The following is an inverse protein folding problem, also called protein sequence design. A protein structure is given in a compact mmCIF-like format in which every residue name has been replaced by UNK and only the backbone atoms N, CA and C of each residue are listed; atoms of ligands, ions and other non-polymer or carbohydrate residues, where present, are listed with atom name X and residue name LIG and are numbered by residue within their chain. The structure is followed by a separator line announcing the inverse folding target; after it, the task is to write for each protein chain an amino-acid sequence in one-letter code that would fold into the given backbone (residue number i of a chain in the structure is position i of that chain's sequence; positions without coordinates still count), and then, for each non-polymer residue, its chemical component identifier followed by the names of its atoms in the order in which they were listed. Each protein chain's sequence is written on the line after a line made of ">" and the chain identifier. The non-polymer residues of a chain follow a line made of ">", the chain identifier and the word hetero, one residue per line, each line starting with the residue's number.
data_IF_077386933701
#
_entry.id   IF_077386933701
#
_cell.length_a   1.000
_cell.length_b   1.000
_cell.length_c   1.000
_cell.angle_alpha   90.00
_cell.angle_beta   90.00
_cell.angle_gamma   90.00
#
_symmetry.space_group_name_H-M   'P 1'
#
loop_
_entity.id
_entity.type
_entity.pdbx_description
1 polymer ?
#
# COMPACT_ATOMS: atom_id res chain seq x y z
N UNK A 1 -1.15 -5.34 -5.34
CA UNK A 1 0.55 -5.58 -5.31
C UNK A 1 0.18 -6.35 -6.30
N UNK A 2 1.74 -6.86 -6.74
CA UNK A 2 2.19 -7.38 -8.28
C UNK A 2 1.47 -8.63 -8.12
N UNK A 3 1.54 -9.06 -7.04
CA UNK A 3 1.04 -10.65 -6.40
C UNK A 3 -0.90 -10.85 -7.15
N UNK A 4 -1.01 -9.34 -6.45
CA UNK A 4 -2.32 -9.33 -7.10
C UNK A 4 -3.02 -9.28 -8.41
N UNK A 5 -2.46 -8.31 -9.07
CA UNK A 5 -2.16 -8.76 -10.85
C UNK A 5 -1.69 -9.88 -11.52
N UNK A 6 -0.83 -10.57 -11.01
CA UNK A 6 -0.86 -12.06 -11.18
C UNK A 6 -1.92 -13.02 -11.09
N UNK A 7 -2.24 -12.65 -9.98
CA UNK A 7 -3.66 -13.71 -9.46
C UNK A 7 -4.75 -13.26 -10.38
N UNK A 8 -5.28 -12.07 -10.77
CA UNK A 8 -5.91 -11.44 -11.33
C UNK A 8 -5.89 -12.36 -13.00
N UNK A 9 -3.93 -11.95 -13.05
CA UNK A 9 -4.24 -12.41 -14.68
C UNK A 9 -4.50 -14.17 -14.85
N UNK A 10 -3.82 -14.67 -13.63
CA UNK A 10 -4.29 -16.13 -13.82
C UNK A 10 -5.26 -16.68 -13.53
N UNK A 11 -6.23 -15.78 -13.32
CA UNK A 11 -7.84 -16.26 -12.64
C UNK A 11 -8.73 -15.97 -14.16
N UNK A 12 -8.11 -15.02 -15.03
CA UNK A 12 -8.79 -14.40 -16.06
C UNK A 12 -8.78 -15.38 -17.61
N UNK A 13 -7.56 -16.06 -17.58
CA UNK A 13 -6.63 -16.77 -18.42
C UNK A 13 -7.65 -18.34 -17.98
N UNK A 14 -7.49 -18.54 -16.95
CA UNK A 14 -7.83 -19.69 -16.31
C UNK A 14 -9.76 -20.36 -16.43
N UNK A 15 -10.37 -19.19 -16.00
CA UNK A 15 -11.44 -19.49 -15.94
C UNK A 15 -12.44 -18.49 -16.98
N UNK A 16 -11.64 -17.71 -18.28
CA UNK A 16 -12.50 -17.76 -19.53
C UNK A 16 -12.78 -16.55 -19.54
N UNK A 17 -12.18 -15.70 -18.63
CA UNK A 17 -12.26 -13.99 -18.65
C UNK A 17 -11.36 -13.42 -19.73
N UNK A 18 -11.68 -12.40 -19.87
CA UNK A 18 -10.56 -10.81 -21.27
C UNK A 18 -9.40 -10.32 -20.43
N UNK A 19 -8.67 -10.70 -21.28
CA UNK A 19 -7.65 -9.85 -21.25
C UNK A 19 -7.87 -8.15 -20.83
N UNK A 20 -8.40 -7.61 -21.77
CA UNK A 20 -8.79 -6.13 -21.23
C UNK A 20 -9.27 -6.33 -19.79
N UNK A 21 -9.68 -6.82 -19.01
CA UNK A 21 -10.25 -6.85 -17.96
C UNK A 21 -9.23 -6.51 -16.59
N UNK A 22 -7.86 -6.75 -17.58
CA UNK A 22 -6.82 -6.76 -16.29
C UNK A 22 -5.72 -5.82 -16.87
N UNK A 23 -5.52 -5.64 -18.34
CA UNK A 23 -4.62 -4.66 -19.08
C UNK A 23 -5.26 -3.67 -20.48
N UNK A 24 -4.88 -2.92 -20.59
CA UNK A 24 -5.56 -2.11 -21.49
C UNK A 24 -4.43 -2.25 -22.56
N UNK A 25 -2.80 -2.25 -22.76
CA UNK A 25 -2.04 -2.39 -23.92
C UNK A 25 -0.29 -2.55 -22.66
N UNK A 26 0.74 -2.20 -23.70
CA UNK A 26 1.92 -1.53 -23.12
C UNK A 26 2.40 -0.33 -23.07
N UNK A 27 3.23 -0.18 -22.45
CA UNK A 27 4.32 1.08 -22.49
C UNK A 27 4.98 1.16 -22.89
N UNK A 28 5.55 1.83 -24.08
CA UNK A 28 6.99 2.00 -24.68
C UNK A 28 7.79 2.88 -24.06
N UNK A 29 8.61 2.56 -22.89
CA UNK A 29 9.81 3.33 -22.80
C UNK A 29 10.26 4.67 -23.51
N UNK A 30 10.10 4.44 -24.83
CA UNK A 30 10.63 5.38 -26.07
C UNK A 30 9.26 6.40 -26.56
N UNK A 31 7.92 6.06 -25.82
CA UNK A 31 6.89 6.50 -25.95
C UNK A 31 6.24 8.25 -25.22
N UNK A 32 7.27 8.23 -24.60
CA UNK A 32 7.52 9.55 -23.58
C UNK A 32 5.97 10.25 -22.58
N UNK A 33 5.34 9.10 -22.85
CA UNK A 33 3.94 9.19 -22.24
C UNK A 33 4.67 8.87 -20.19
N UNK A 34 4.51 10.19 -20.22
CA UNK A 34 4.51 9.68 -18.69
C UNK A 34 3.54 9.08 -18.21
N UNK A 35 3.93 8.35 -16.51
CA UNK A 35 3.02 7.43 -16.17
C UNK A 35 1.85 8.46 -15.66
N UNK A 36 0.89 8.02 -15.78
CA UNK A 36 -0.48 8.11 -15.28
C UNK A 36 -0.14 9.09 -13.91
N UNK A 37 -0.31 10.61 -14.07
CA UNK A 37 0.61 11.11 -12.94
C UNK A 37 0.09 10.48 -11.13
N UNK A 38 1.08 9.90 -11.05
CA UNK A 38 0.96 9.31 -9.79
C UNK A 38 0.21 10.77 -8.79
N UNK A 39 -0.72 11.01 -8.34
CA UNK A 39 -0.82 11.83 -7.48
C UNK A 39 -0.77 11.14 -6.18
N UNK A 40 0.76 11.55 -5.80
CA UNK A 40 1.75 11.57 -5.09
C UNK A 40 0.77 12.16 -3.69
N UNK A 41 0.00 11.55 -2.58
CA UNK A 41 -0.57 12.28 -1.90
C UNK A 41 -0.30 13.20 -1.37
N UNK A 42 -0.30 14.31 -0.98
CA UNK A 42 0.57 15.11 -0.75
C UNK A 42 0.88 15.18 0.79
N UNK A 43 1.88 15.77 1.21
CA UNK A 43 2.51 15.79 2.62
C UNK A 43 1.23 16.54 3.00
N UNK A 44 0.49 15.64 4.10
CA UNK A 44 -0.44 16.85 5.01
C UNK A 44 -0.14 17.62 5.89
N UNK A 45 0.31 18.86 5.34
CA UNK A 45 0.85 19.49 6.73
C UNK A 45 -0.26 20.46 7.03
N UNK A 46 -0.61 20.23 8.63
CA UNK A 46 -1.77 20.20 9.23
C UNK A 46 -1.73 21.74 9.63
N UNK A 47 -2.62 22.96 8.59
CA UNK A 47 -3.40 24.34 8.60
C UNK A 47 -3.89 24.56 7.16
N UNK A 48 -4.98 24.74 7.07
CA UNK A 48 -6.04 25.93 6.91
C UNK A 48 -7.55 25.20 6.56
N UNK A 49 -8.47 25.97 6.87
CA UNK A 49 -9.88 25.63 6.67
C UNK A 49 -10.13 27.09 5.64
N UNK A 50 -11.09 26.78 5.01
CA UNK A 50 -12.38 27.71 4.64
C UNK A 50 -12.57 27.31 2.93
N UNK A 51 -13.63 26.72 2.65
CA UNK A 51 -15.28 27.25 2.76
C UNK A 51 -14.92 28.92 1.56
N UNK A 52 -15.42 28.81 0.33
CA UNK A 52 -17.16 28.10 0.13
C UNK A 52 -17.18 28.52 -1.49
N UNK A 53 -18.07 27.97 -2.42
CA UNK A 53 -19.61 27.83 -3.16
C UNK A 53 -18.86 28.78 -4.97
N UNK A 54 -19.30 28.95 -6.03
CA UNK A 54 -20.69 28.14 -6.59
C UNK A 54 -20.80 28.14 -7.85
N UNK A 55 -21.60 27.49 -8.42
CA UNK A 55 -21.84 27.24 -9.58
C UNK A 55 -21.58 28.10 -11.07
N UNK A 56 -21.75 27.78 -12.20
CA UNK A 56 -22.91 26.79 -12.92
C UNK A 56 -22.33 26.40 -14.44
N UNK A 57 -23.04 25.82 -15.40
CA UNK A 57 -23.66 25.10 -16.33
C UNK A 57 -23.26 26.07 -17.38
N UNK A 58 -22.44 25.34 -18.84
CA UNK A 58 -22.92 25.60 -20.11
C UNK A 58 -22.35 24.53 -21.19
N UNK A 59 -23.34 23.89 -21.82
CA UNK A 59 -23.19 23.31 -22.68
C UNK A 59 -22.70 23.14 -24.53
N UNK A 60 -21.80 22.46 -25.10
CA UNK A 60 -21.57 22.74 -26.37
C UNK A 60 -20.89 21.24 -27.13
N UNK A 61 -21.46 20.30 -26.85
CA UNK A 61 -21.08 19.71 -28.66
C UNK A 61 -19.72 19.46 -29.58
N UNK A 62 -19.32 18.12 -29.64
CA UNK A 62 -18.86 17.63 -30.95
C UNK A 62 -17.48 18.32 -31.70
N UNK A 63 -16.67 17.00 -31.53
CA UNK A 63 -16.34 16.35 -32.61
C UNK A 63 -15.79 14.63 -32.08
N UNK A 64 -16.04 14.38 -33.28
CA UNK A 64 -15.94 12.80 -33.73
C UNK A 64 -14.58 12.89 -34.40
N UNK A 65 -13.56 12.00 -33.31
CA UNK A 65 -12.65 11.04 -34.35
C UNK A 65 -12.85 9.95 -34.09
N UNK A 66 -13.53 9.09 -35.13
CA UNK A 66 -13.65 7.19 -35.19
C UNK A 66 -12.29 6.86 -35.75
N UNK A 67 -11.46 7.06 -34.53
CA UNK A 67 -10.22 6.04 -34.91
C UNK A 67 -11.03 4.83 -34.41
N UNK A 68 -11.79 3.85 -35.57
CA UNK A 68 -11.98 2.40 -35.37
C UNK A 68 -10.43 1.59 -35.02
N UNK A 69 -10.11 2.03 -33.55
CA UNK A 69 -9.14 1.32 -32.93
C UNK A 69 -10.35 -0.41 -32.92
N UNK A 70 -10.17 -1.31 -33.67
CA UNK A 70 -10.60 -2.54 -33.91
C UNK A 70 -10.42 -3.25 -32.75
N UNK A 71 -11.22 -3.98 -32.71
CA UNK A 71 -11.49 -4.16 -30.93
C UNK A 71 -10.25 -5.67 -31.13
N UNK A 72 -9.44 -5.37 -30.78
CA UNK A 72 -7.97 -6.56 -30.44
C UNK A 72 -7.47 -6.30 -29.55
N UNK A 73 -7.82 -6.46 -28.19
CA UNK A 73 -7.11 -6.68 -26.96
C UNK A 73 -6.34 -7.26 -26.90
N UNK A 74 -5.29 -6.73 -26.28
CA UNK A 74 -4.39 -7.21 -25.39
C UNK A 74 -3.87 -8.47 -26.23
N UNK A 75 -2.82 -8.89 -27.18
CA UNK A 75 -2.13 -9.99 -27.67
C UNK A 75 -1.71 -11.12 -26.59
N UNK A 76 -2.70 -11.97 -26.54
CA UNK A 76 -2.30 -12.51 -25.71
C UNK A 76 -1.16 -13.66 -25.41
N UNK A 77 -0.40 -13.59 -26.25
CA UNK A 77 1.04 -14.65 -26.38
C UNK A 77 1.97 -13.25 -25.81
N UNK A 78 1.79 -12.08 -26.17
CA UNK A 78 2.80 -10.79 -25.63
C UNK A 78 2.34 -11.00 -24.07
N UNK A 79 0.44 -11.24 -23.87
CA UNK A 79 0.90 -11.17 -22.53
C UNK A 79 1.27 -12.16 -21.61
N UNK A 80 0.87 -13.47 -22.27
CA UNK A 80 1.42 -14.53 -21.73
C UNK A 80 2.98 -14.98 -21.21
N UNK A 81 3.77 -13.77 -22.47
CA UNK A 81 5.37 -13.72 -22.39
C UNK A 81 5.65 -12.48 -21.10
N UNK A 82 5.01 -11.86 -21.11
CA UNK A 82 5.43 -10.71 -20.08
C UNK A 82 5.23 -10.61 -18.47
N UNK A 83 3.56 -11.44 -18.54
CA UNK A 83 3.20 -12.02 -17.01
C UNK A 83 4.16 -12.82 -16.68
N UNK A 84 4.66 -14.07 -17.51
CA UNK A 84 5.53 -14.81 -17.32
C UNK A 84 6.90 -14.50 -16.87
N UNK A 85 6.89 -13.59 -17.31
CA UNK A 85 8.58 -13.15 -16.80
C UNK A 85 8.28 -12.06 -15.56
N UNK A 86 7.08 -11.65 -15.24
CA UNK A 86 6.98 -10.95 -14.08
C UNK A 86 6.52 -11.63 -12.77
N UNK A 87 6.07 -13.25 -13.31
CA UNK A 87 5.54 -14.17 -12.31
C UNK A 87 7.39 -15.06 -12.01
N UNK A 88 7.88 -15.14 -12.77
CA UNK A 88 9.53 -15.59 -12.68
C UNK A 88 10.22 -14.68 -11.53
N UNK A 89 10.20 -13.32 -12.43
CA UNK A 89 11.02 -12.23 -11.25
C UNK A 89 10.28 -12.19 -10.18
N UNK A 90 9.37 -12.52 -9.50
CA UNK A 90 8.65 -12.08 -8.45
C UNK A 90 8.96 -13.24 -7.29
N UNK A 91 9.29 -14.34 -8.31
CA UNK A 91 9.66 -15.70 -7.55
C UNK A 91 11.21 -15.52 -6.89
N UNK A 92 11.93 -14.95 -7.53
CA UNK A 92 13.20 -14.78 -7.53
C UNK A 92 13.17 -13.91 -6.27
N UNK A 93 12.49 -12.32 -6.71
CA UNK A 93 12.17 -11.38 -5.27
C UNK A 93 11.80 -11.92 -4.11
N UNK A 94 10.74 -12.72 -4.12
CA UNK A 94 10.22 -13.81 -2.54
C UNK A 94 11.78 -14.27 -2.11
N UNK A 95 11.91 -14.92 -2.93
CA UNK A 95 13.42 -16.04 -2.12
C UNK A 95 14.32 -14.71 -1.90
N UNK A 96 14.85 -14.12 -2.53
CA UNK A 96 15.70 -12.86 -2.18
C UNK A 96 15.34 -12.46 -0.64
N UNK A 97 14.21 -12.30 -0.17
CA UNK A 97 13.26 -11.14 0.49
C UNK A 97 13.51 -12.07 1.89
N UNK A 98 12.84 -13.62 1.25
CA UNK A 98 12.93 -14.09 2.64
C UNK A 98 14.45 -14.97 3.09
N UNK A 99 15.34 -14.64 2.28
CA UNK A 99 16.95 -14.94 2.84
C UNK A 99 17.68 -14.02 2.82
N UNK A 100 17.23 -12.37 3.24
CA UNK A 100 18.20 -11.71 2.87
C UNK A 100 17.68 -10.35 3.81
N UNK A 101 16.21 -10.32 3.64
CA UNK A 101 15.22 -9.15 3.91
C UNK A 101 15.34 -7.96 3.05
N UNK A 102 14.23 -7.28 2.84
CA UNK A 102 14.14 -6.07 2.55
C UNK A 102 14.76 -5.22 2.38
N UNK A 103 15.37 -5.03 3.30
CA UNK A 103 16.76 -3.60 3.37
C UNK A 103 18.43 -4.06 2.67
N UNK A 104 18.11 -5.35 2.44
CA UNK A 104 19.31 -6.52 1.31
C UNK A 104 19.96 -5.32 0.09
N UNK A 105 20.87 -5.22 -0.37
CA UNK A 105 21.24 -4.71 -1.67
C UNK A 105 20.62 -5.86 -2.85
N UNK A 106 20.95 -6.92 -2.33
CA UNK A 106 20.14 -8.26 -3.06
C UNK A 106 19.13 -8.28 -3.34
N UNK A 107 18.12 -8.10 -2.53
CA UNK A 107 17.00 -8.02 -2.44
C UNK A 107 16.01 -6.79 -3.20
N UNK A 108 16.93 -5.73 -2.57
CA UNK A 108 16.52 -4.39 -3.74
C UNK A 108 17.23 -4.28 -4.79
N UNK A 109 18.05 -4.73 -5.51
CA UNK A 109 18.25 -5.47 -6.94
C UNK A 109 16.78 -6.05 -7.29
N UNK A 110 16.77 -7.20 -7.01
CA UNK A 110 15.88 -7.91 -7.34
C UNK A 110 14.56 -7.37 -7.28
N UNK A 111 14.05 -6.53 -6.44
CA UNK A 111 12.99 -5.85 -6.20
C UNK A 111 12.49 -4.26 -7.90
N UNK A 112 13.96 -3.90 -7.92
CA UNK A 112 13.86 -3.05 -9.50
C UNK A 112 13.51 -3.82 -10.20
N UNK A 113 14.47 -4.65 -10.67
CA UNK A 113 14.40 -5.96 -11.72
C UNK A 113 12.73 -6.08 -11.74
N UNK A 114 11.74 -6.65 -10.61
CA UNK A 114 10.68 -6.85 -11.04
C UNK A 114 9.91 -5.92 -11.22
N UNK A 115 10.36 -4.31 -10.88
CA UNK A 115 9.62 -2.91 -11.51
C UNK A 115 9.37 -2.48 -12.79
N UNK A 116 10.62 -3.19 -13.14
CA UNK A 116 11.65 -2.66 -14.35
C UNK A 116 10.28 -3.72 -15.09
N UNK A 117 10.16 -5.39 -15.25
CA UNK A 117 9.29 -5.78 -15.85
C UNK A 117 7.63 -5.36 -15.86
N UNK A 118 7.38 -5.09 -14.26
CA UNK A 118 5.95 -4.76 -14.31
C UNK A 118 5.71 -3.48 -14.79
N UNK A 119 6.09 -2.39 -14.80
CA UNK A 119 6.07 -1.13 -15.47
C UNK A 119 5.65 -0.67 -16.14
N UNK A 120 5.92 -1.47 -17.30
CA UNK A 120 5.41 -1.37 -18.78
C UNK A 120 4.25 -1.87 -19.04
N UNK A 121 3.55 -2.79 -18.15
CA UNK A 121 1.81 -2.89 -18.36
C UNK A 121 1.10 -2.19 -17.97
N UNK A 122 0.72 -2.02 -18.84
CA UNK A 122 -0.84 -0.63 -18.94
C UNK A 122 -1.54 -1.24 -18.00
N UNK A 123 -2.32 -0.83 -16.56
CA UNK A 123 -3.14 -1.61 -16.12
C UNK A 123 -4.73 -0.83 -16.82
N UNK A 124 -5.87 -1.66 -16.79
CA UNK A 124 -6.76 -0.98 -16.77
C UNK A 124 -7.18 -0.23 -15.37
N UNK A 125 -8.26 1.26 -15.79
CA UNK A 125 -8.32 2.35 -15.01
C UNK A 125 -8.57 1.24 -12.86
N UNK A 126 -9.84 0.12 -13.45
CA UNK A 126 -10.53 -0.29 -12.12
C UNK A 126 -9.37 -1.19 -11.47
N UNK A 127 -8.02 -2.04 -12.19
CA UNK A 127 -7.10 -2.77 -11.53
C UNK A 127 -6.17 -1.71 -10.86
N UNK A 128 -5.95 -0.87 -11.59
CA UNK A 128 -4.88 0.43 -10.65
C UNK A 128 -5.64 0.89 -9.53
N UNK A 129 -7.04 1.39 -9.36
CA UNK A 129 -7.50 1.98 -8.65
C UNK A 129 -7.55 0.67 -7.04
N UNK A 130 -7.67 -0.12 -7.88
CA UNK A 130 -8.08 -1.56 -6.75
C UNK A 130 -6.38 -1.45 -6.13
N UNK A 131 -5.12 -1.34 -6.92
CA UNK A 131 -4.07 -1.20 -5.98
C UNK A 131 -3.59 0.10 -4.83
N UNK A 132 -4.14 1.46 -5.78
CA UNK A 132 -4.37 2.81 -4.93
C UNK A 132 -5.20 2.33 -3.54
N UNK A 133 -6.08 1.88 -3.62
CA UNK A 133 -7.30 1.44 -2.54
C UNK A 133 -7.03 0.33 -1.40
N UNK A 134 -6.01 -0.60 -2.11
CA UNK A 134 -5.30 -1.35 -1.08
C UNK A 134 -3.88 -0.52 0.06
N UNK A 135 -3.47 0.29 -1.18
CA UNK A 135 -2.31 1.16 -0.09
C UNK A 135 -3.03 2.25 0.78
N UNK A 136 -4.07 2.74 0.45
CA UNK A 136 -4.85 3.78 1.01
C UNK A 136 -5.19 2.84 2.55
N UNK A 137 -5.81 1.69 2.23
CA UNK A 137 -6.06 1.05 3.54
C UNK A 137 -5.60 0.46 4.51
N UNK A 138 -4.09 0.39 3.98
CA UNK A 138 -3.38 -0.05 4.84
C UNK A 138 -2.81 0.71 5.74
N UNK A 139 -2.49 2.05 4.90
CA UNK A 139 -2.22 3.17 6.18
C UNK A 139 -3.44 3.18 6.61
N UNK A 140 -4.55 3.59 6.71
CA UNK A 140 -5.44 4.14 7.30
C UNK A 140 -5.71 2.84 8.62
N UNK A 141 -5.63 1.46 8.15
CA UNK A 141 -5.67 0.76 9.58
C UNK A 141 -4.39 0.63 10.29
N UNK A 142 -3.23 1.14 9.72
CA UNK A 142 -2.04 1.44 10.64
C UNK A 142 -2.39 2.97 12.03
N UNK A 143 -2.71 4.12 11.13
CA UNK A 143 -3.18 5.11 11.41
C UNK A 143 -4.25 5.13 12.75
N UNK A 144 -5.27 3.94 11.96
CA UNK A 144 -6.29 3.66 13.17
C UNK A 144 -5.23 2.86 14.61
N UNK A 145 -4.73 1.90 14.58
CA UNK A 145 -4.50 1.03 15.10
C UNK A 145 -3.03 2.12 16.52
N UNK A 146 -2.56 3.08 15.36
CA UNK A 146 -1.56 4.04 16.63
C UNK A 146 -2.64 5.08 16.80
N UNK A 147 -3.68 5.55 16.65
CA UNK A 147 -4.66 6.21 17.39
C UNK A 147 -5.02 5.95 18.31
N UNK A 148 -5.72 4.31 18.71
CA UNK A 148 -6.25 3.08 19.21
C UNK A 148 -5.26 3.58 20.53
N UNK A 149 -3.69 2.75 20.32
CA UNK A 149 -2.19 2.68 21.28
C UNK A 149 -2.46 3.95 21.86
N UNK A 150 -2.60 5.48 21.29
CA UNK A 150 -2.50 6.79 21.75
C UNK A 150 -3.87 7.13 22.91
N UNK A 151 -4.67 6.67 22.17
CA UNK A 151 -5.88 7.11 23.55
C UNK A 151 -6.28 6.27 24.91
N UNK A 152 -5.53 4.42 24.89
CA UNK A 152 -5.44 3.81 25.64
C UNK A 152 -4.27 4.42 26.77
N UNK A 153 -2.79 4.89 26.33
CA UNK A 153 -1.91 5.37 26.85
C UNK A 153 -2.34 6.74 27.34
N UNK A 154 -2.42 7.65 26.78
CA UNK A 154 -2.75 9.22 26.96
C UNK A 154 -3.88 10.01 27.63
N UNK A 155 -5.03 9.33 27.21
CA UNK A 155 -6.40 9.89 27.66
C UNK A 155 -6.43 8.48 29.10
N UNK A 156 -6.36 6.96 28.91
CA UNK A 156 -7.58 6.31 29.52
C UNK A 156 -6.31 5.61 30.67
N UNK A 157 -5.16 5.60 30.29
CA UNK A 157 -4.13 5.57 31.73
C UNK A 157 -3.41 6.48 31.99
N UNK A 158 -3.81 7.74 31.67
CA UNK A 158 -3.26 9.16 31.72
C UNK A 158 -1.88 9.35 31.64
N UNK A 159 -1.07 8.57 30.71
CA UNK A 159 0.86 9.01 30.14
C UNK A 159 0.13 10.34 29.76
N UNK A 160 1.38 11.40 29.99
CA UNK A 160 1.64 12.30 29.49
C UNK A 160 1.65 12.05 27.81
N UNK A 161 1.33 13.33 27.30
CA UNK A 161 1.23 12.88 25.68
C UNK A 161 2.91 12.92 25.08
N UNK A 162 3.60 13.85 25.65
CA UNK A 162 5.23 13.78 25.42
C UNK A 162 6.02 12.55 26.02
N UNK A 163 5.21 12.28 26.59
CA UNK A 163 6.17 10.74 26.91
C UNK A 163 5.54 9.72 26.04
N UNK A 164 4.58 9.69 25.22
CA UNK A 164 4.11 8.60 24.83
C UNK A 164 4.77 9.31 23.14
N UNK A 165 4.68 10.41 22.83
CA UNK A 165 5.54 10.55 21.51
C UNK A 165 6.93 10.58 21.40
N UNK A 166 7.80 10.40 22.90
CA UNK A 166 9.23 9.56 22.85
C UNK A 166 9.35 8.63 22.66
N UNK A 167 8.36 7.75 23.28
CA UNK A 167 8.75 6.12 23.55
C UNK A 167 8.08 5.29 22.31
N UNK A 168 7.13 5.54 22.23
CA UNK A 168 5.92 5.02 20.82
C UNK A 168 6.77 4.43 19.90
N UNK A 169 7.22 5.63 18.98
CA UNK A 169 8.32 5.54 17.62
C UNK A 169 9.64 4.27 18.28
N UNK A 170 9.44 3.12 17.38
CA UNK A 170 10.38 2.38 17.07
C UNK A 170 9.68 1.05 17.90
N UNK A 171 8.56 1.14 18.69
CA UNK A 171 7.92 -0.07 19.80
C UNK A 171 6.04 -0.66 19.33
N UNK A 172 6.07 -0.08 17.89
CA UNK A 172 4.83 -0.21 17.39
C UNK A 172 4.43 -1.40 17.32
N UNK A 173 5.48 -2.41 17.39
CA UNK A 173 4.80 -3.77 16.98
C UNK A 173 5.86 -4.50 18.16
N UNK A 174 6.73 -4.07 19.12
CA UNK A 174 7.09 -4.59 20.03
C UNK A 174 6.64 -4.79 21.68
N UNK A 175 5.55 -5.83 21.82
CA UNK A 175 4.62 -6.07 22.87
C UNK A 175 5.32 -5.89 24.19
N UNK A 176 6.71 -6.03 24.30
CA UNK A 176 7.69 -5.82 25.61
C UNK A 176 7.71 -4.66 26.21
N UNK A 177 7.62 -3.43 25.35
CA UNK A 177 7.48 -2.12 25.56
C UNK A 177 6.37 -2.22 26.62
N UNK A 178 4.94 -2.60 26.10
CA UNK A 178 3.93 -2.27 27.16
C UNK A 178 4.05 -2.79 28.24
N UNK A 179 4.69 -4.05 28.46
CA UNK A 179 5.45 -4.77 29.73
C UNK A 179 6.05 -3.83 30.69
N UNK A 180 7.24 -3.57 30.03
CA UNK A 180 8.39 -2.22 30.29
C UNK A 180 7.32 -1.34 31.29
N UNK A 181 7.29 -0.42 30.62
CA UNK A 181 5.67 0.37 30.94
C UNK A 181 4.78 0.42 31.93
N UNK A 182 4.48 -1.00 31.85
CA UNK A 182 3.43 -1.25 33.21
C UNK A 182 4.14 -2.03 34.78
N UNK A 183 5.47 -2.43 34.39
CA UNK A 183 6.46 -2.51 35.19
C UNK A 183 6.98 -1.44 35.84
N UNK A 184 6.93 -0.30 35.15
CA UNK A 184 7.91 0.62 35.60
C UNK A 184 7.51 1.14 36.43
N UNK A 185 8.00 2.71 37.04
CA UNK A 185 7.65 3.31 38.41
C UNK A 185 7.09 4.69 38.10
N UNK A 186 6.13 4.59 36.80
CA UNK A 186 5.58 5.84 36.22
C UNK A 186 4.57 6.22 36.61
N UNK A 187 4.27 7.39 37.13
CA UNK A 187 2.38 7.41 38.22
C UNK A 187 1.62 6.71 37.05
N UNK A 188 1.62 6.41 35.62
CA UNK A 188 1.08 5.78 34.49
C UNK A 188 0.77 4.43 34.70
N UNK A 189 1.93 3.71 35.06
CA UNK A 189 2.29 2.13 34.88
C UNK A 189 1.41 1.24 35.43
N UNK A 190 0.57 1.39 36.45
CA UNK A 190 -0.58 0.72 37.06
C UNK A 190 -1.36 0.93 36.08
N UNK A 191 -2.02 1.71 35.45
CA UNK A 191 -3.29 2.09 34.56
C UNK A 191 -2.79 1.21 33.10
N UNK A 192 -1.02 1.47 32.65
CA UNK A 192 -0.90 0.68 31.56
C UNK A 192 -1.08 -0.84 31.76
N UNK A 193 -0.83 -1.31 33.11
CA UNK A 193 -0.80 -2.90 33.05
C UNK A 193 -2.68 -3.12 33.17
N UNK A 194 -3.26 -2.29 33.77
CA UNK A 194 -4.43 -2.73 33.13
C UNK A 194 -5.16 -2.33 31.90
N UNK A 195 -4.68 -2.36 30.99
CA UNK A 195 -4.82 -1.79 30.21
C UNK A 195 -3.91 -2.67 28.59
N UNK A 196 -2.88 -3.32 29.15
CA UNK A 196 -1.79 -3.95 28.49
C UNK A 196 -2.42 -4.78 27.77
N UNK A 197 -3.29 -5.76 27.66
CA UNK A 197 -4.08 -6.92 26.82
C UNK A 197 -4.40 -5.61 25.59
N UNK A 198 -5.51 -4.74 25.77
CA UNK A 198 -5.82 -3.76 24.60
C UNK A 198 -5.11 -3.35 23.75
N UNK A 199 -3.98 -2.59 24.78
CA UNK A 199 -2.26 -2.03 23.95
C UNK A 199 -1.95 -3.33 22.61
N UNK A 200 -1.75 -4.52 23.54
CA UNK A 200 -1.15 -5.84 23.01
C UNK A 200 -2.18 -5.98 21.99
N UNK A 201 -3.31 -6.24 22.01
CA UNK A 201 -4.42 -6.75 21.04
C UNK A 201 -3.97 -5.42 19.81
N UNK A 202 -3.89 -4.52 19.99
CA UNK A 202 -3.57 -3.02 18.95
C UNK A 202 -1.92 -3.49 17.61
N UNK A 203 -1.51 -3.56 18.94
CA UNK A 203 0.27 -3.90 18.50
C UNK A 203 0.13 -5.20 17.28
N UNK A 204 -0.71 -6.46 17.99
CA UNK A 204 -0.54 -7.60 16.91
C UNK A 204 -1.34 -7.21 15.49
N UNK A 205 -2.25 -6.26 16.08
CA UNK A 205 -2.61 -5.69 14.82
C UNK A 205 -1.89 -5.58 13.71
N UNK A 206 -0.88 -4.25 13.98
CA UNK A 206 0.48 -3.89 13.61
C UNK A 206 1.12 -5.07 13.15
N UNK A 207 1.36 -5.92 13.85
CA UNK A 207 2.67 -7.55 13.10
C UNK A 207 1.90 -7.99 12.41
N UNK A 208 -0.12 -7.89 12.30
CA UNK A 208 -0.43 -8.67 11.43
C UNK A 208 -0.41 -7.79 9.61
N UNK A 209 -0.54 -6.64 9.76
CA UNK A 209 -0.03 -5.74 8.80
C UNK A 209 0.75 -6.14 7.98
N UNK A 210 1.98 -6.09 8.85
CA UNK A 210 3.47 -6.05 8.48
C UNK A 210 3.87 -7.20 7.85
N UNK A 211 3.08 -8.22 8.28
CA UNK A 211 2.97 -9.61 7.84
C UNK A 211 2.45 -10.03 6.40
N UNK A 212 1.00 -9.06 6.38
CA UNK A 212 0.30 -8.90 5.20
C UNK A 212 0.63 -8.29 3.90
N UNK A 213 1.49 -7.22 3.99
CA UNK A 213 1.96 -6.30 3.39
C UNK A 213 3.57 -7.00 3.12
N UNK A 214 4.15 -7.46 3.94
CA UNK A 214 5.42 -7.43 3.44
C UNK A 214 6.69 -6.05 3.98
N UNK A 215 5.72 -5.05 4.88
CA UNK A 215 6.77 -4.10 4.52
C UNK A 215 6.65 -4.13 6.17
N UNK A 216 6.97 -2.92 6.77
CA UNK A 216 7.59 -2.70 8.27
C UNK A 216 6.82 -1.49 8.59
N UNK A 217 6.02 -1.47 9.71
CA UNK A 217 5.69 -0.44 9.88
C UNK A 217 5.98 1.42 9.61
N UNK A 218 7.59 1.14 9.63
CA UNK A 218 8.34 2.05 8.88
C UNK A 218 7.89 2.56 7.27
N UNK A 219 7.77 1.75 6.72
CA UNK A 219 7.97 1.79 5.43
C UNK A 219 6.41 1.62 4.76
N UNK A 220 5.41 1.56 5.45
CA UNK A 220 3.94 1.98 5.18
C UNK A 220 3.60 3.20 5.80
N UNK A 221 4.15 4.06 6.45
CA UNK A 221 4.53 5.29 6.38
C UNK A 221 4.26 5.87 5.13
#
# INVERSE_FOLDING_TARGET
>A
TVDHILSEYTRVTTEGGRLSDVLSGYIDPDDGIAPPAAEVPPPVDPKAVKADDDTDDDDAEATTDDEEEAESGPDPVIAAQRFGAVSDQMEITRKALKKHGRGNKLAIAELIALAELFMPIKLVPKQFEGLVERVRSALDRLRQQERAIMQLCVRDARMPRADFLRQFPGNEVDESWTDALAKGKSKYAEAIGRLQPDIIRCQQKLTALETETGLTIAEIK
#
